data_IF_827222170042
#
_entry.id   IF_827222170042
#
_cell.length_a   1.000
_cell.length_b   1.000
_cell.length_c   1.000
_cell.angle_alpha   90.00
_cell.angle_beta   90.00
_cell.angle_gamma   90.00
#
_symmetry.space_group_name_H-M   'P 1'
#
loop_
_entity.id
_entity.type
_entity.pdbx_description
1 polymer ?
#
# COMPACT_ATOMS: atom_id res chain seq x y z
N UNK A 1 21.10 10.95 0.69
CA UNK A 1 21.33 12.56 0.33
C UNK A 1 19.69 12.51 -0.04
N UNK A 2 19.16 13.37 0.31
CA UNK A 2 18.03 13.87 0.40
C UNK A 2 17.81 14.94 -0.50
N UNK A 3 16.41 14.86 -1.43
CA UNK A 3 16.11 15.78 -2.52
C UNK A 3 14.89 16.60 -1.95
N UNK A 4 14.97 18.01 -2.72
CA UNK A 4 13.38 18.48 -2.04
C UNK A 4 12.93 17.68 -3.30
N UNK A 5 11.08 18.14 -3.43
CA UNK A 5 10.25 18.27 -4.81
C UNK A 5 10.85 19.38 -4.93
N UNK A 6 10.71 19.92 -6.39
CA UNK A 6 10.92 21.42 -6.86
C UNK A 6 9.37 21.69 -7.22
N UNK A 7 8.51 21.02 -6.66
CA UNK A 7 6.76 21.80 -7.08
C UNK A 7 6.57 21.99 -5.72
N UNK A 8 6.13 20.38 -4.94
CA UNK A 8 6.05 21.07 -2.98
C UNK A 8 6.59 21.04 -2.05
N UNK A 9 8.13 21.18 -2.20
CA UNK A 9 9.40 21.52 -1.61
C UNK A 9 9.58 19.94 -0.22
N UNK A 10 8.57 18.95 -0.39
CA UNK A 10 8.97 18.07 0.33
C UNK A 10 10.32 16.80 0.04
N UNK A 11 10.97 16.94 1.21
CA UNK A 11 12.05 16.55 1.09
C UNK A 11 11.67 14.73 1.14
N UNK A 12 12.57 14.38 -0.02
CA UNK A 12 12.55 12.91 -0.30
C UNK A 12 13.63 12.04 -0.16
N UNK A 13 13.86 10.74 0.37
CA UNK A 13 15.26 10.50 1.00
C UNK A 13 16.64 10.02 -0.04
N UNK A 14 15.99 9.77 -1.32
CA UNK A 14 17.04 9.66 -2.11
C UNK A 14 16.48 10.43 -4.09
N UNK A 15 17.19 10.12 -4.51
CA UNK A 15 16.52 10.69 -6.21
C UNK A 15 16.09 9.35 -6.60
N UNK A 16 15.87 8.40 -6.09
CA UNK A 16 14.46 7.10 -6.63
C UNK A 16 13.36 7.60 -5.95
N UNK A 17 13.39 7.87 -4.72
CA UNK A 17 12.03 8.34 -4.54
C UNK A 17 11.51 9.47 -4.57
N UNK A 18 12.40 10.83 -5.07
CA UNK A 18 12.28 12.23 -6.02
C UNK A 18 11.41 11.34 -7.20
N UNK A 19 11.98 10.47 -8.00
CA UNK A 19 11.85 10.57 -9.05
C UNK A 19 10.51 9.72 -9.39
N UNK A 20 10.17 9.15 -7.92
CA UNK A 20 8.95 7.88 -7.61
C UNK A 20 7.67 9.16 -7.32
N UNK A 21 8.60 9.75 -6.61
CA UNK A 21 7.32 10.57 -5.69
C UNK A 21 6.41 12.02 -7.20
N UNK A 22 7.43 12.40 -7.89
CA UNK A 22 7.25 13.58 -9.13
C UNK A 22 6.05 12.62 -10.25
N UNK A 23 6.70 11.23 -10.58
CA UNK A 23 5.74 10.70 -11.73
C UNK A 23 4.07 9.80 -10.83
N UNK A 24 4.28 9.29 -9.57
CA UNK A 24 2.70 8.78 -9.22
C UNK A 24 2.05 10.08 -8.69
N UNK A 25 2.80 11.13 -8.88
CA UNK A 25 2.04 12.23 -8.65
C UNK A 25 1.28 13.50 -9.53
N UNK A 26 2.47 13.05 -10.28
CA UNK A 26 1.65 13.33 -11.78
C UNK A 26 0.56 12.58 -12.23
N UNK A 27 0.65 11.46 -12.57
CA UNK A 27 0.32 10.35 -13.06
C UNK A 27 -1.59 10.24 -12.10
N UNK A 28 -1.67 10.40 -10.39
CA UNK A 28 -2.57 10.52 -10.41
C UNK A 28 -3.59 11.90 -10.19
N UNK A 29 -3.40 12.98 -10.64
CA UNK A 29 -3.71 13.98 -10.47
C UNK A 29 -3.21 15.18 -10.08
N UNK A 30 -1.65 15.11 -9.96
CA UNK A 30 -0.86 16.48 -9.29
C UNK A 30 -0.67 17.24 -10.75
N UNK A 31 -1.29 18.18 -11.54
CA UNK A 31 -1.50 18.81 -12.42
C UNK A 31 0.06 19.76 -12.66
N UNK A 32 -0.02 20.53 -10.94
CA UNK A 32 1.92 21.48 -11.28
C UNK A 32 3.07 20.39 -11.24
N UNK A 33 2.75 18.92 -11.03
CA UNK A 33 4.13 17.92 -10.89
C UNK A 33 4.13 17.31 -12.75
N UNK A 34 3.07 17.34 -13.31
CA UNK A 34 2.87 16.87 -14.79
C UNK A 34 3.43 18.02 -15.38
N UNK A 35 3.24 19.17 -14.87
CA UNK A 35 2.99 20.42 -15.67
C UNK A 35 5.28 20.71 -16.00
N UNK A 36 5.61 20.36 -14.36
CA UNK A 36 7.23 20.94 -14.19
C UNK A 36 7.38 19.56 -14.97
N UNK A 37 7.05 18.53 -15.13
CA UNK A 37 7.78 17.41 -15.80
C UNK A 37 7.87 17.22 -16.99
N UNK A 38 6.60 17.64 -18.06
CA UNK A 38 6.69 18.65 -19.09
C UNK A 38 7.63 19.22 -19.62
N UNK A 39 8.16 20.22 -18.68
CA UNK A 39 9.12 21.30 -18.98
C UNK A 39 10.19 20.59 -19.17
N UNK A 40 10.69 20.22 -18.07
CA UNK A 40 11.93 19.60 -17.77
C UNK A 40 12.53 18.27 -18.02
N UNK A 41 11.38 17.40 -18.20
CA UNK A 41 11.73 16.28 -18.63
C UNK A 41 10.79 15.51 -19.59
N UNK A 42 10.40 16.16 -20.72
CA UNK A 42 9.24 16.05 -21.67
C UNK A 42 9.10 14.68 -22.07
N UNK A 43 10.08 13.50 -21.97
CA UNK A 43 10.16 12.28 -22.12
C UNK A 43 10.17 11.49 -20.85
N UNK A 44 9.77 11.95 -19.68
CA UNK A 44 9.41 11.19 -18.47
C UNK A 44 8.28 10.03 -18.10
N UNK A 45 7.35 9.96 -18.95
CA UNK A 45 6.81 8.91 -19.04
C UNK A 45 7.23 7.54 -19.98
N UNK A 46 8.61 7.38 -20.44
CA UNK A 46 9.12 6.88 -20.95
C UNK A 46 10.43 6.15 -20.28
N UNK A 47 10.59 7.15 -19.11
CA UNK A 47 12.01 6.66 -18.16
C UNK A 47 11.41 5.84 -17.08
N UNK A 48 12.28 4.54 -16.44
CA UNK A 48 12.09 4.41 -15.50
C UNK A 48 12.53 5.37 -14.07
N UNK A 49 12.48 4.41 -12.59
CA UNK A 49 12.75 5.32 -11.37
C UNK A 49 14.26 5.79 -12.24
N UNK A 50 14.94 4.74 -12.45
CA UNK A 50 16.38 5.15 -12.54
C UNK A 50 17.02 6.42 -12.98
N UNK A 51 16.19 6.16 -14.54
CA UNK A 51 16.13 6.80 -15.40
C UNK A 51 15.88 8.66 -15.26
N UNK A 52 14.53 8.13 -14.56
CA UNK A 52 13.71 9.60 -14.51
C UNK A 52 14.92 10.09 -13.10
N UNK A 53 15.22 9.35 -12.32
CA UNK A 53 16.27 10.19 -11.28
C UNK A 53 17.33 10.58 -11.51
N UNK A 54 18.11 10.29 -12.69
CA UNK A 54 19.32 10.60 -12.98
C UNK A 54 19.22 12.28 -14.08
N UNK A 55 17.60 12.32 -14.23
CA UNK A 55 17.53 13.58 -14.98
C UNK A 55 17.24 14.59 -13.64
N UNK A 56 16.00 14.05 -13.08
CA UNK A 56 15.38 15.03 -12.29
C UNK A 56 16.74 15.35 -10.86
N UNK A 57 17.58 14.48 -10.57
CA UNK A 57 18.67 15.33 -9.28
C UNK A 57 19.10 16.34 -10.15
N UNK A 58 19.65 16.41 -11.29
CA UNK A 58 20.26 17.79 -11.68
C UNK A 58 19.60 18.97 -11.48
N UNK A 59 18.17 19.32 -11.76
CA UNK A 59 17.32 19.99 -11.36
C UNK A 59 16.98 20.11 -9.96
N UNK A 60 16.72 18.83 -8.62
CA UNK A 60 16.83 19.09 -7.41
C UNK A 60 17.38 19.60 -6.53
N UNK A 61 17.47 20.76 -5.51
CA UNK A 61 17.85 20.80 -4.21
C UNK A 61 18.37 19.78 -3.27
N UNK A 62 19.88 19.64 -3.25
CA UNK A 62 20.05 18.47 -2.33
C UNK A 62 19.57 18.84 -0.82
N UNK A 63 18.74 18.43 -0.24
CA UNK A 63 18.47 18.65 1.11
C UNK A 63 18.44 17.59 2.41
N UNK A 64 18.29 17.87 3.88
CA UNK A 64 18.52 16.67 4.59
C UNK A 64 17.34 16.39 4.54
N UNK A 65 17.03 15.26 4.60
CA UNK A 65 16.12 14.38 4.41
C UNK A 65 15.98 14.04 5.74
N UNK A 66 15.02 14.47 6.73
CA UNK A 66 14.41 14.16 8.17
C UNK A 66 14.62 13.03 8.43
N UNK A 67 15.88 12.23 8.46
CA UNK A 67 15.92 10.96 9.44
C UNK A 67 15.05 11.43 10.71
N UNK A 68 14.32 10.86 11.18
CA UNK A 68 13.52 10.76 12.50
C UNK A 68 14.61 10.00 13.36
N UNK A 69 15.10 11.25 14.26
CA UNK A 69 16.02 10.66 14.80
C UNK A 69 15.50 10.51 16.29
N UNK A 70 14.54 10.78 16.80
CA UNK A 70 13.07 10.83 17.39
C UNK A 70 12.13 10.54 16.66
N UNK A 71 11.83 8.69 16.87
CA UNK A 71 10.90 8.01 15.88
C UNK A 71 9.51 8.91 15.61
N UNK A 72 9.41 8.20 13.95
CA UNK A 72 7.85 7.95 14.13
C UNK A 72 7.17 7.41 14.71
N UNK A 73 6.95 7.77 16.04
CA UNK A 73 5.67 7.48 16.67
C UNK A 73 4.17 7.53 15.78
N UNK A 74 4.31 7.08 14.53
CA UNK A 74 2.75 6.54 13.89
C UNK A 74 2.01 5.65 15.08
N UNK A 75 2.20 6.13 16.11
CA UNK A 75 0.77 5.61 17.01
C UNK A 75 -0.16 6.70 16.68
N UNK A 76 -0.83 6.18 15.50
CA UNK A 76 -2.03 5.56 15.92
C UNK A 76 -2.52 5.16 17.72
N UNK A 77 -2.57 6.16 18.23
CA UNK A 77 -3.03 6.26 19.49
C UNK A 77 -4.36 5.69 19.13
N UNK A 78 -5.02 4.57 18.37
CA UNK A 78 -5.68 4.35 18.65
C UNK A 78 -5.85 3.16 20.41
N UNK A 79 -6.36 4.20 21.20
CA UNK A 79 -6.65 3.36 22.12
C UNK A 79 -7.86 2.34 21.83
N UNK A 80 -7.32 1.06 21.44
CA UNK A 80 -7.95 -0.43 22.06
C UNK A 80 -7.47 -0.68 23.07
N UNK A 81 -8.19 -0.17 24.23
CA UNK A 81 -8.12 -0.59 25.49
C UNK A 81 -9.45 -1.64 25.77
N UNK A 82 -8.84 -2.76 24.63
CA UNK A 82 -9.66 -3.94 25.05
C UNK A 82 -8.99 -4.86 24.65
N UNK A 83 -8.74 -5.43 26.23
CA UNK A 83 -7.94 -6.65 26.80
C UNK A 83 -8.83 -7.44 26.41
N UNK A 84 -9.44 -8.17 25.31
CA UNK A 84 -10.23 -9.36 25.23
C UNK A 84 -9.63 -10.12 26.36
N UNK A 85 -10.27 -9.75 27.36
CA UNK A 85 -10.40 -11.09 28.33
C UNK A 85 -11.01 -11.92 27.82
N UNK A 86 -10.23 -13.12 27.82
CA UNK A 86 -10.68 -14.52 27.02
C UNK A 86 -11.53 -15.93 27.34
N UNK A 87 -12.37 -15.12 28.60
CA UNK A 87 -13.42 -15.65 29.26
C UNK A 87 -14.80 -15.06 29.07
N UNK A 88 -14.33 -13.51 28.90
CA UNK A 88 -15.58 -13.06 27.98
C UNK A 88 -15.57 -12.87 26.62
N UNK A 89 -14.87 -13.01 25.75
CA UNK A 89 -14.49 -13.37 24.12
C UNK A 89 -15.15 -14.89 24.23
N UNK A 90 -14.61 -15.66 25.03
CA UNK A 90 -15.45 -17.41 25.02
C UNK A 90 -16.90 -17.05 25.47
N UNK A 91 -17.58 -15.97 26.42
CA UNK A 91 -18.69 -15.66 26.55
C UNK A 91 -19.76 -15.48 25.05
N UNK A 92 -19.33 -14.53 24.90
CA UNK A 92 -19.54 -14.40 23.67
C UNK A 92 -20.12 -14.84 22.53
N UNK A 93 -18.55 -16.16 22.40
CA UNK A 93 -18.62 -16.78 21.40
C UNK A 93 -19.73 -18.50 21.71
N UNK A 94 -20.41 -18.10 22.91
CA UNK A 94 -21.23 -19.14 23.22
C UNK A 94 -22.54 -18.28 22.59
N UNK A 95 -22.94 -17.51 22.64
CA UNK A 95 -24.11 -16.68 22.57
C UNK A 95 -24.62 -17.64 21.44
N UNK A 96 -26.20 -17.96 21.91
CA UNK A 96 -27.26 -18.30 20.57
C UNK A 96 -27.40 -17.93 19.54
N UNK A 97 -26.71 -18.48 18.43
CA UNK A 97 -26.91 -17.65 16.51
C UNK A 97 -28.18 -17.67 16.86
N UNK A 98 -28.87 -16.84 16.27
CA UNK A 98 -29.97 -17.20 15.10
C UNK A 98 -30.26 -17.76 14.03
N UNK A 99 -30.84 -18.79 13.95
CA UNK A 99 -31.26 -19.56 12.89
C UNK A 99 -30.54 -19.14 11.50
N UNK A 100 -30.77 -17.88 11.41
CA UNK A 100 -30.37 -17.06 9.79
C UNK A 100 -28.79 -16.99 9.77
N UNK A 101 -28.45 -16.64 11.05
CA UNK A 101 -26.60 -16.29 11.14
C UNK A 101 -25.74 -17.77 10.84
N UNK A 102 -26.50 -19.21 11.54
CA UNK A 102 -26.34 -20.52 11.40
C UNK A 102 -26.62 -20.69 10.08
N UNK A 103 -27.39 -20.65 9.19
CA UNK A 103 -27.61 -20.57 7.97
C UNK A 103 -26.93 -19.92 7.15
N UNK A 104 -26.26 -18.45 7.34
CA UNK A 104 -25.25 -17.99 6.27
C UNK A 104 -24.18 -18.70 6.51
N UNK A 105 -23.72 -19.06 7.84
CA UNK A 105 -22.39 -19.51 8.28
C UNK A 105 -22.27 -20.91 7.70
N UNK A 106 -23.34 -21.55 7.14
CA UNK A 106 -23.27 -23.06 6.82
C UNK A 106 -23.01 -22.71 5.11
N UNK A 107 -23.80 -22.24 4.37
CA UNK A 107 -23.83 -21.67 2.52
C UNK A 107 -22.29 -21.27 2.49
N UNK A 108 -21.24 -19.84 3.31
CA UNK A 108 -20.62 -19.62 3.07
C UNK A 108 -19.59 -20.84 3.78
N UNK A 109 -19.51 -21.74 4.12
CA UNK A 109 -18.44 -23.27 3.72
C UNK A 109 -18.94 -23.84 3.16
N UNK A 110 -20.21 -23.92 2.40
CA UNK A 110 -20.32 -25.09 1.26
C UNK A 110 -19.81 -24.00 0.16
N UNK A 111 -19.97 -22.97 0.01
CA UNK A 111 -19.30 -22.28 -1.41
C UNK A 111 -17.44 -22.64 -1.26
N UNK A 112 -17.12 -22.36 0.24
CA UNK A 112 -15.54 -22.60 0.31
C UNK A 112 -15.25 -24.02 0.10
N UNK A 113 -16.02 -25.15 0.23
CA UNK A 113 -15.63 -26.50 0.32
C UNK A 113 -16.07 -26.59 -1.49
N UNK A 114 -16.76 -26.12 -2.19
CA UNK A 114 -16.99 -26.51 -3.85
C UNK A 114 -15.86 -25.95 -4.19
N UNK A 115 -15.11 -24.54 -4.07
CA UNK A 115 -14.34 -24.16 -4.54
C UNK A 115 -12.50 -24.76 -4.13
N UNK A 116 -12.89 -26.03 -3.25
CA UNK A 116 -11.85 -26.51 -3.01
C UNK A 116 -11.92 -27.68 -3.57
N UNK A 117 -13.07 -28.43 -3.46
CA UNK A 117 -13.12 -29.65 -4.35
C UNK A 117 -12.86 -29.40 -6.20
N UNK A 118 -13.63 -28.22 -6.47
CA UNK A 118 -13.16 -27.75 -7.94
C UNK A 118 -11.19 -27.99 -7.88
N UNK A 119 -10.45 -27.54 -7.07
CA UNK A 119 -9.20 -27.36 -7.34
C UNK A 119 -8.81 -28.74 -7.29
N UNK A 120 -9.28 -29.59 -6.66
CA UNK A 120 -8.42 -30.93 -6.26
C UNK A 120 -8.66 -31.92 -7.79
N UNK A 121 -9.58 -31.03 -8.68
CA UNK A 121 -10.25 -32.28 -9.47
C UNK A 121 -9.19 -31.53 -10.85
N UNK A 122 -8.26 -30.59 -10.52
CA UNK A 122 -7.28 -30.43 -11.70
C UNK A 122 -5.88 -30.82 -11.15
N UNK A 123 -5.86 -31.72 -10.43
CA UNK A 123 -4.48 -32.35 -10.32
C UNK A 123 -4.51 -34.03 -10.19
N UNK A 124 -5.85 -34.46 -11.14
CA UNK A 124 -6.13 -35.99 -11.47
C UNK A 124 -5.78 -36.21 -12.59
N UNK A 125 -5.11 -35.13 -13.51
CA UNK A 125 -5.34 -35.67 -15.24
C UNK A 125 -3.89 -35.52 -15.49
N UNK A 126 -2.68 -35.37 -15.14
CA UNK A 126 -1.72 -35.49 -15.42
C UNK A 126 -0.60 -36.77 -15.35
N UNK A 127 -1.20 -38.12 -15.25
CA UNK A 127 -0.31 -39.36 -15.13
C UNK A 127 -0.64 -39.98 -16.62
N UNK A 128 -0.39 -40.20 -17.36
CA UNK A 128 -0.36 -41.57 -18.62
C UNK A 128 1.46 -41.36 -18.55
#
# INVERSE_FOLDING_TARGET
MGYACPVCEEPQADAGHLANHLAFTALTGGDDHEDWLDEHVPEWGEFGEDELAAEVIELADETEFPFEADGHDHQHEHDHGHEVDPQQARQRATGELDDEAESILREAREMTESMHDEDDTSDADETE
#
